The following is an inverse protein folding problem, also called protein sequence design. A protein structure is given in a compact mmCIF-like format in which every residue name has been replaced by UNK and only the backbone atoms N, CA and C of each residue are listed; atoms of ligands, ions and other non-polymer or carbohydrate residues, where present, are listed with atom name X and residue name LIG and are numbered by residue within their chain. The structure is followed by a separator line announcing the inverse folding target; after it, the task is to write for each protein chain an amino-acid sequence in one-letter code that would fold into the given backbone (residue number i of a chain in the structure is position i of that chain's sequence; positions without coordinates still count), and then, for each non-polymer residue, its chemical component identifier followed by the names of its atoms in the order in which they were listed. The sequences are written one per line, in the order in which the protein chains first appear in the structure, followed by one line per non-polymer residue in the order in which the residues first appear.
data_IF_540769348429
#
_entry.id   IF_540769348429
#
_cell.length_a   1.000
_cell.length_b   1.000
_cell.length_c   1.000
_cell.angle_alpha   90.00
_cell.angle_beta   90.00
_cell.angle_gamma   90.00
#
_symmetry.space_group_name_H-M   'P 1'
#
loop_
_entity.id
_entity.type
_entity.pdbx_description
1 polymer ?
#
# COMPACT_ATOMS: atom_id res chain seq x y z
N UNK A 1 0.80 -19.45 -0.71
CA UNK A 1 0.42 -18.96 0.50
C UNK A 1 0.44 -17.48 0.96
N UNK A 2 1.98 -17.21 0.75
CA UNK A 2 2.45 -15.43 1.09
C UNK A 2 1.71 -14.89 0.04
N UNK A 3 1.80 -15.37 -1.20
CA UNK A 3 0.63 -14.14 -2.34
C UNK A 3 -0.71 -13.99 -1.92
N UNK A 4 -0.96 -15.24 -1.49
CA UNK A 4 -2.77 -14.75 -1.10
C UNK A 4 -2.28 -13.81 0.12
N UNK A 5 -1.73 -13.81 1.19
CA UNK A 5 -1.68 -12.78 2.04
C UNK A 5 -1.20 -11.32 1.54
N UNK A 6 -0.39 -10.90 0.99
CA UNK A 6 -0.37 -9.78 -0.17
C UNK A 6 -1.61 -9.68 -0.98
N UNK A 7 -2.06 -10.32 -1.44
CA UNK A 7 -3.27 -9.78 -2.19
C UNK A 7 -4.37 -9.37 -1.23
N UNK A 8 -4.69 -10.48 -0.10
CA UNK A 8 -5.24 -9.53 1.07
C UNK A 8 -5.07 -8.35 1.41
N UNK A 9 -4.23 -8.46 1.77
CA UNK A 9 -3.31 -6.78 2.25
C UNK A 9 -4.30 -5.92 1.30
N UNK A 10 -3.44 -5.88 -0.08
CA UNK A 10 -4.05 -5.29 -1.12
C UNK A 10 -5.31 -5.09 -1.25
N UNK A 11 -6.05 -6.26 -1.09
CA UNK A 11 -7.88 -5.86 -0.93
C UNK A 11 -8.41 -5.05 0.13
N UNK A 12 -7.56 -5.47 1.40
CA UNK A 12 -7.76 -4.96 2.55
C UNK A 12 -7.22 -3.18 2.54
N UNK A 13 -6.43 -3.24 2.03
CA UNK A 13 -6.25 -2.03 1.35
C UNK A 13 -7.09 -0.76 0.50
N UNK A 14 -7.44 -1.58 -0.31
CA UNK A 14 -8.36 -0.58 -1.36
C UNK A 14 -9.55 -0.61 -0.50
N UNK A 15 -10.14 -2.06 0.71
CA UNK A 15 -11.71 -1.29 0.84
C UNK A 15 -11.37 -0.13 1.53
N UNK A 16 -10.23 -0.28 2.61
CA UNK A 16 -9.97 1.36 3.43
C UNK A 16 -9.67 2.16 2.44
N UNK A 17 -9.49 2.53 1.37
CA UNK A 17 -9.30 3.14 0.52
C UNK A 17 -10.75 4.35 0.38
N UNK A 18 -11.65 2.89 -0.16
CA UNK A 18 -12.58 3.35 -0.35
C UNK A 18 -13.61 4.13 0.69
N UNK A 19 -13.32 3.80 2.19
CA UNK A 19 -14.07 4.24 2.95
C UNK A 19 -13.27 5.68 4.12
N UNK A 20 -11.86 5.35 3.65
CA UNK A 20 -10.99 6.37 4.76
C UNK A 20 -9.75 6.80 3.75
N UNK A 21 -9.82 7.48 2.64
CA UNK A 21 -9.32 7.22 1.57
C UNK A 21 -7.54 8.21 2.10
N UNK A 22 -7.53 8.93 3.40
CA UNK A 22 -6.00 9.82 3.39
C UNK A 22 -5.82 8.90 4.72
N UNK A 23 -6.27 8.21 5.29
CA UNK A 23 -5.46 7.32 6.36
C UNK A 23 -4.91 6.06 5.53
N UNK A 24 -5.88 5.55 4.28
CA UNK A 24 -4.97 4.34 3.26
C UNK A 24 -4.36 4.92 3.00
N UNK A 25 -4.01 6.12 2.43
CA UNK A 25 -2.28 6.67 1.75
C UNK A 25 -1.55 6.61 2.36
N UNK A 26 -1.53 7.29 4.08
CA UNK A 26 -1.02 6.91 4.53
C UNK A 26 -0.44 5.86 4.79
N UNK A 27 -1.18 4.88 5.29
CA UNK A 27 -0.50 3.26 5.96
C UNK A 27 0.00 2.91 4.57
N UNK A 28 -0.42 3.32 3.19
CA UNK A 28 0.30 2.62 2.31
C UNK A 28 2.24 2.80 1.83
N UNK A 29 2.16 5.03 2.44
CA UNK A 29 2.95 5.19 2.51
C UNK A 29 4.09 4.94 3.53
N UNK A 30 3.39 4.24 4.70
CA UNK A 30 4.17 3.76 5.88
C UNK A 30 4.68 2.41 5.33
N UNK A 31 3.73 1.72 5.19
CA UNK A 31 4.15 0.44 4.89
C UNK A 31 5.12 0.16 3.15
N UNK A 32 5.30 1.42 2.15
CA UNK A 32 6.31 1.45 1.56
C UNK A 32 7.65 1.52 2.45
N UNK A 33 7.59 2.63 2.74
CA UNK A 33 8.61 3.33 3.58
C UNK A 33 9.66 2.03 3.78
N UNK A 34 8.55 1.35 5.27
CA UNK A 34 8.92 0.09 6.00
C UNK A 34 9.48 -1.13 5.00
N UNK A 35 8.86 -1.30 4.22
CA UNK A 35 9.42 -2.49 3.22
C UNK A 35 10.81 -2.08 2.39
N UNK A 36 10.80 -0.98 1.82
CA UNK A 36 12.19 -0.73 1.17
C UNK A 36 13.44 -0.30 2.03
N UNK A 37 13.21 0.33 3.54
CA UNK A 37 13.67 0.56 4.35
C UNK A 37 14.69 -1.03 4.96
N UNK A 38 13.72 -2.03 5.02
CA UNK A 38 13.97 -3.44 5.06
C UNK A 38 15.04 -4.15 4.05
N UNK A 39 14.20 -3.39 3.08
CA UNK A 39 15.10 -4.60 1.85
C UNK A 39 16.49 -4.17 1.65
N UNK A 40 17.08 -2.63 2.46
CA UNK A 40 17.86 -2.04 2.24
C UNK A 40 18.84 -2.47 3.07
N UNK A 41 18.06 -2.70 4.39
CA UNK A 41 18.87 -3.46 5.74
C UNK A 41 19.26 -5.04 5.32
N UNK A 42 18.51 -5.78 4.61
CA UNK A 42 18.73 -6.87 4.42
C UNK A 42 19.97 -7.07 3.71
N UNK A 43 20.11 -6.33 2.67
CA UNK A 43 21.38 -6.35 1.31
C UNK A 43 22.35 -5.75 1.92
N UNK A 44 22.61 -5.20 2.77
CA UNK A 44 23.73 -4.13 3.50
C UNK A 44 24.06 -5.40 4.76
N UNK A 45 23.13 -5.94 5.08
CA UNK A 45 23.96 -7.26 6.30
C UNK A 45 24.40 -8.05 5.10
N UNK A 46 23.51 -8.80 4.33
CA UNK A 46 24.33 -9.89 3.71
C UNK A 46 25.34 -9.44 3.15
N UNK A 47 26.00 -8.61 1.99
CA UNK A 47 27.17 -7.57 1.48
C UNK A 47 27.82 -7.57 2.73
N UNK A 48 27.71 -7.10 3.97
CA UNK A 48 28.75 -7.40 4.73
C UNK A 48 29.05 -8.30 5.26
N UNK A 49 27.91 -9.61 5.85
CA UNK A 49 28.51 -10.46 6.00
C UNK A 49 28.91 -11.68 5.35
N UNK A 50 29.08 -11.22 3.92
CA UNK A 50 30.34 -12.18 2.51
C UNK A 50 31.52 -11.35 2.88
N UNK A 51 31.50 -9.90 3.08
CA UNK A 51 33.08 -9.70 3.09
C UNK A 51 33.69 -9.58 4.42
N UNK A 52 33.21 -9.58 5.57
CA UNK A 52 33.75 -9.61 6.96
C UNK A 52 33.36 -10.35 7.80
N UNK A 53 32.35 -11.60 7.28
CA UNK A 53 31.77 -13.19 8.32
C UNK A 53 30.63 -11.95 9.55
N UNK A 54 30.32 -13.07 10.29
CA UNK A 54 28.90 -12.66 11.14
C UNK A 54 29.84 -12.39 12.29
N UNK A 55 29.36 -11.47 12.84
CA UNK A 55 29.61 -10.38 14.16
C UNK A 55 28.06 -10.42 15.08
N UNK A 56 28.60 -10.74 16.32
CA UNK A 56 27.20 -10.39 17.36
C UNK A 56 27.24 -9.51 17.65
N UNK A 57 27.77 -8.15 17.00
CA UNK A 57 27.22 -6.90 17.27
C UNK A 57 26.43 -5.77 16.18
N UNK A 58 25.94 -6.94 15.03
CA UNK A 58 25.31 -6.60 13.92
C UNK A 58 23.77 -6.11 14.45
N UNK A 59 23.37 -6.40 15.04
CA UNK A 59 21.99 -6.63 16.10
C UNK A 59 21.90 -5.39 16.72
N UNK A 60 22.77 -4.86 17.75
CA UNK A 60 22.47 -3.41 18.23
C UNK A 60 23.08 -2.25 17.40
N UNK A 61 23.76 -2.46 16.26
CA UNK A 61 24.19 -1.34 15.88
C UNK A 61 22.94 -1.35 14.50
N UNK A 62 22.29 -2.31 14.05
CA UNK A 62 21.15 -2.19 12.80
C UNK A 62 20.03 -1.74 13.50
N UNK A 63 20.13 -1.37 14.99
CA UNK A 63 18.66 -0.98 15.32
C UNK A 63 19.09 0.64 15.91
N UNK A 64 20.33 0.96 15.98
CA UNK A 64 20.68 2.34 16.18
C UNK A 64 20.61 3.06 14.99
N UNK A 65 20.85 2.16 13.98
CA UNK A 65 20.88 2.71 12.66
C UNK A 65 19.63 2.91 12.06
N UNK A 66 18.55 2.07 12.42
CA UNK A 66 17.32 1.61 12.15
C UNK A 66 16.45 3.44 11.57
N UNK A 67 16.56 4.54 12.51
CA UNK A 67 16.57 5.79 11.65
C UNK A 67 16.38 6.42 10.74
N UNK A 68 17.36 5.95 10.55
CA UNK A 68 18.41 6.47 9.27
C UNK A 68 18.20 5.41 8.18
N UNK A 69 17.70 4.59 8.16
CA UNK A 69 17.49 3.49 7.28
C UNK A 69 15.61 3.70 7.13
N UNK A 70 15.21 3.73 7.70
CA UNK A 70 13.62 4.66 7.59
C UNK A 70 13.53 5.84 6.53
N UNK A 71 14.43 6.75 7.28
CA UNK A 71 14.58 8.25 6.46
C UNK A 71 14.77 8.44 5.07
N UNK A 72 15.99 7.01 4.96
CA UNK A 72 16.25 7.16 3.46
C UNK A 72 15.14 6.44 2.72
N UNK A 73 14.72 5.24 3.53
CA UNK A 73 13.68 4.36 3.20
C UNK A 73 12.09 5.59 3.03
N UNK A 74 12.52 6.45 3.53
CA UNK A 74 10.87 7.53 3.48
C UNK A 74 11.01 8.24 2.18
N UNK A 75 12.54 8.68 2.03
CA UNK A 75 13.11 9.37 0.90
C UNK A 75 12.96 8.49 -0.44
N UNK A 76 12.88 7.55 -0.57
CA UNK A 76 13.04 6.85 -1.85
C UNK A 76 11.42 6.81 -1.94
N UNK A 77 10.65 6.36 -0.85
CA UNK A 77 9.32 6.18 -1.31
C UNK A 77 8.05 7.74 -1.52
N UNK A 78 8.50 8.68 -0.89
CA UNK A 78 8.35 9.79 -1.73
C UNK A 78 8.87 9.93 -3.29
N UNK A 79 9.99 10.06 -3.09
CA UNK A 79 10.10 9.72 -5.18
C UNK A 79 9.74 8.73 -5.55
N UNK A 80 9.39 7.76 -5.27
CA UNK A 80 8.51 6.80 -5.81
C UNK A 80 7.38 6.40 -6.16
N UNK A 81 6.41 7.49 -5.09
CA UNK A 81 4.92 6.91 -5.11
C UNK A 81 4.84 8.49 -6.40
N UNK A 82 5.86 9.24 -6.55
CA UNK A 82 4.86 10.22 -7.10
C UNK A 82 3.89 9.84 -9.00
N UNK A 83 4.88 8.47 -9.49
CA UNK A 83 4.25 8.41 -10.38
C UNK A 83 2.86 7.09 -10.41
N UNK A 84 2.85 6.45 -9.41
CA UNK A 84 1.74 5.99 -8.81
C UNK A 84 0.41 7.25 -8.33
N UNK A 85 1.10 8.13 -7.91
CA UNK A 85 -0.20 9.00 -7.36
C UNK A 85 -0.39 9.77 -8.86
N UNK A 86 -0.09 10.28 -9.52
CA UNK A 86 -0.47 10.48 -10.88
C UNK A 86 -1.20 9.64 -11.51
N UNK A 87 -0.67 8.42 -11.77
CA UNK A 87 -1.51 7.43 -12.16
C UNK A 87 -2.72 6.98 -11.80
N UNK A 88 -2.67 7.06 -10.25
CA UNK A 88 -4.07 7.12 -9.78
C UNK A 88 -5.02 7.91 -9.96
N UNK A 89 -4.63 9.82 -9.59
CA UNK A 89 -5.15 10.66 -9.78
C UNK A 89 -5.91 10.92 -11.21
N UNK A 90 -5.49 10.14 -12.56
CA UNK A 90 -5.98 10.00 -13.61
C UNK A 90 -6.56 8.91 -13.89
N UNK A 91 -6.59 8.13 -13.17
CA UNK A 91 -7.55 7.17 -12.94
C UNK A 91 -8.94 7.30 -12.36
N UNK A 92 -8.56 8.08 -10.99
CA UNK A 92 -10.06 8.44 -10.89
C UNK A 92 -10.97 9.13 -11.60
N UNK A 93 -10.48 10.52 -12.30
CA UNK A 93 -10.98 11.25 -13.51
C UNK A 93 -11.38 10.69 -14.27
N UNK A 94 -10.33 9.78 -14.93
CA UNK A 94 -10.97 8.85 -16.18
C UNK A 94 -12.35 7.74 -15.58
N UNK A 95 -12.13 7.55 -14.99
CA UNK A 95 -13.35 6.57 -14.24
C UNK A 95 -14.60 7.36 -14.15
N UNK A 96 -14.44 8.44 -13.38
CA UNK A 96 -15.60 9.45 -13.19
C UNK A 96 -15.93 9.78 -14.74
N UNK A 97 -15.08 10.29 -15.63
CA UNK A 97 -15.99 11.13 -16.93
C UNK A 97 -16.11 9.78 -17.82
N UNK A 98 -16.03 8.28 -17.45
CA UNK A 98 -16.21 7.34 -18.20
C UNK A 98 -17.69 6.64 -17.74
N UNK A 99 -17.64 7.12 -16.64
CA UNK A 99 -18.95 6.27 -15.53
C UNK A 99 -20.29 7.35 -16.05
N UNK A 100 -19.89 8.58 -15.85
CA UNK A 100 -20.96 9.81 -16.05
C UNK A 100 -21.12 9.97 -17.47
N UNK A 101 -20.59 9.29 -18.80
CA UNK A 101 -20.95 9.40 -20.55
C UNK A 101 -21.50 8.03 -20.57
N UNK A 102 -21.29 7.05 -19.77
CA UNK A 102 -22.19 5.30 -19.88
C UNK A 102 -23.19 5.54 -19.20
N UNK A 103 -23.48 6.23 -17.58
CA UNK A 103 -24.42 5.86 -17.01
C UNK A 103 -25.90 7.36 -17.32
N UNK A 104 -25.38 8.42 -17.42
CA UNK A 104 -26.02 9.81 -17.72
C UNK A 104 -26.42 10.57 -16.85
N UNK A 105 -25.55 10.12 -15.45
CA UNK A 105 -25.52 10.67 -14.41
C UNK A 105 -24.38 10.86 -13.97
N UNK A 106 -24.40 11.55 -13.31
CA UNK A 106 -22.90 12.59 -12.95
C UNK A 106 -22.38 11.37 -11.84
N UNK A 107 -21.35 10.84 -12.16
CA UNK A 107 -20.64 10.23 -11.31
C UNK A 107 -19.24 11.27 -10.69
N UNK A 108 -18.83 11.69 -9.78
CA UNK A 108 -18.08 12.52 -9.27
C UNK A 108 -16.91 12.29 -9.17
N UNK A 109 -15.69 12.87 -9.00
CA UNK A 109 -14.71 12.38 -8.72
C UNK A 109 -14.66 12.71 -7.25
N UNK A 110 -14.17 11.39 -6.56
CA UNK A 110 -13.96 11.41 -5.40
C UNK A 110 -14.93 10.11 -4.62
N UNK A 111 -15.68 9.94 -5.92
CA UNK A 111 -16.87 8.67 -5.36
C UNK A 111 -16.02 7.43 -4.96
N UNK A 112 -16.56 6.51 -4.26
CA UNK A 112 -15.86 5.60 -3.49
C UNK A 112 -15.55 4.75 -4.79
N UNK A 113 -16.12 4.54 -5.78
CA UNK A 113 -15.60 3.87 -7.46
C UNK A 113 -14.49 4.13 -7.84
N UNK A 114 -15.13 5.60 -7.94
CA UNK A 114 -13.89 6.66 -9.12
C UNK A 114 -12.47 6.10 -8.04
N UNK A 115 -12.58 6.50 -6.60
CA UNK A 115 -11.00 6.34 -6.20
C UNK A 115 -10.69 4.61 -5.82
N UNK A 116 -11.41 3.83 -6.22
CA UNK A 116 -11.18 2.44 -5.66
C UNK A 116 -10.42 2.21 -7.19
N UNK A 117 -10.85 2.98 -8.25
CA UNK A 117 -10.55 2.46 -9.70
C UNK A 117 -8.96 2.86 -9.95
N UNK A 118 -8.31 3.98 -9.12
CA UNK A 118 -7.43 4.87 -9.35
C UNK A 118 -6.63 4.29 -8.28
N UNK A 119 -7.03 3.77 -7.12
CA UNK A 119 -5.99 3.34 -5.83
C UNK A 119 -5.56 1.73 -6.45
N UNK A 120 -6.63 1.21 -7.34
CA UNK A 120 -6.15 -0.30 -8.26
C UNK A 120 -4.87 0.17 -8.78
N UNK A 121 -5.23 1.48 -10.43
CA UNK A 121 -4.12 1.58 -10.82
C UNK A 121 -2.99 1.96 -10.13
N UNK A 122 -3.10 2.95 -9.22
CA UNK A 122 -1.83 3.40 -8.42
C UNK A 122 -1.20 2.11 -7.96
N UNK A 123 -1.79 0.99 -7.05
CA UNK A 123 -1.65 0.23 -6.47
C UNK A 123 -0.60 -0.91 -7.68
N UNK A 124 -0.64 -1.35 -9.07
CA UNK A 124 -0.95 -1.64 -9.96
C UNK A 124 0.54 -1.09 -10.32
N UNK A 125 0.70 0.79 -10.65
CA UNK A 125 1.91 1.05 -11.30
C UNK A 125 2.88 1.16 -9.96
N UNK A 126 2.15 1.44 -8.56
CA UNK A 126 3.37 0.91 -7.50
C UNK A 126 4.37 -0.33 -7.34
N UNK A 127 3.19 -1.23 -7.80
CA UNK A 127 3.64 -2.87 -7.17
C UNK A 127 4.82 -3.27 -8.54
N UNK A 128 4.75 -2.53 -10.16
CA UNK A 128 4.84 -3.42 -11.08
C UNK A 128 6.15 -1.88 -11.49
N UNK A 129 5.96 -0.66 -11.44
CA UNK A 129 6.68 0.14 -11.83
C UNK A 129 8.05 0.63 -11.08
N UNK A 130 8.73 1.90 -11.19
CA UNK A 130 10.19 2.12 -10.47
C UNK A 130 10.17 2.01 -9.20
N UNK A 131 11.01 0.96 -8.47
CA UNK A 131 11.47 0.77 -6.92
C UNK A 131 10.19 -0.31 -6.94
N UNK A 132 9.45 -0.77 -7.73
CA UNK A 132 8.40 -2.07 -7.29
C UNK A 132 9.52 -3.20 -6.77
N UNK A 133 10.57 -3.97 -7.40
CA UNK A 133 11.36 -4.60 -6.93
C UNK A 133 11.68 -4.51 -5.37
N UNK A 134 12.10 -3.23 -4.69
CA UNK A 134 12.46 -3.40 -3.75
C UNK A 134 10.91 -3.53 -2.60
N UNK A 135 9.93 -2.81 -3.25
CA UNK A 135 8.86 -2.96 -2.19
C UNK A 135 8.32 -4.72 -2.32
N UNK A 136 8.34 -5.24 -3.46
CA UNK A 136 8.01 -6.37 -3.14
C UNK A 136 9.25 -7.60 -2.30
N UNK A 137 10.14 -7.24 -2.63
CA UNK A 137 11.55 -8.04 -1.19
C UNK A 137 10.93 -7.85 -0.44
N UNK A 138 10.42 -6.49 0.26
CA UNK A 138 10.72 -6.01 1.58
C UNK A 138 9.25 -6.31 1.81
N UNK A 139 8.37 -6.15 1.39
CA UNK A 139 6.69 -6.93 1.90
C UNK A 139 6.89 -8.21 1.99
N UNK A 140 7.66 -9.00 1.25
CA UNK A 140 7.40 -10.59 1.70
C UNK A 140 8.88 -10.99 2.53
N UNK A 141 9.56 -9.89 3.00
CA UNK A 141 10.62 -10.22 3.98
C UNK A 141 9.89 -9.57 5.49
N UNK A 142 8.71 -8.66 5.39
CA UNK A 142 8.14 -8.49 6.43
C UNK A 142 7.16 -9.40 6.43
N UNK A 143 6.01 -10.03 5.71
CA UNK A 143 5.44 -11.27 6.01
C UNK A 143 5.95 -12.02 6.37
N UNK A 144 6.83 -12.56 5.95
CA UNK A 144 8.05 -13.47 6.42
C UNK A 144 8.55 -14.06 7.76
N UNK A 145 8.09 -12.35 8.55
CA UNK A 145 8.51 -12.43 9.81
C UNK A 145 7.29 -12.32 10.79
N UNK A 146 6.79 -11.17 10.54
CA UNK A 146 5.42 -11.38 11.07
C UNK A 146 4.12 -12.41 11.14
N UNK A 147 4.17 -13.01 9.81
CA UNK A 147 3.08 -14.09 9.97
C UNK A 147 3.74 -15.45 9.84
N UNK A 148 3.73 -16.25 10.99
CA UNK A 148 4.05 -17.43 10.69
C UNK A 148 3.34 -18.53 9.80
N UNK A 149 4.29 -19.89 8.87
CA UNK A 149 3.54 -20.17 7.81
C UNK A 149 2.76 -21.56 8.27
N UNK A 150 1.68 -22.03 7.63
CA UNK A 150 1.14 -23.11 7.94
C UNK A 150 -0.45 -22.21 7.42
N UNK A 151 -1.92 -22.95 8.39
CA UNK A 151 -2.74 -22.83 7.88
C UNK A 151 -3.26 -21.30 8.37
N UNK A 152 -2.60 -20.83 9.61
CA UNK A 152 -3.29 -19.43 9.81
C UNK A 152 -3.08 -18.66 8.72
N UNK A 153 -1.82 -18.42 8.29
CA UNK A 153 -1.93 -17.85 7.61
C UNK A 153 -2.54 -17.71 6.32
N UNK A 154 -3.47 -19.13 6.00
CA UNK A 154 -4.33 -18.92 4.70
C UNK A 154 -5.42 -18.11 5.25
N UNK A 155 -5.88 -18.47 7.00
CA UNK A 155 -6.96 -18.34 7.05
C UNK A 155 -6.81 -16.81 7.09
N UNK A 156 -5.56 -15.95 7.52
CA UNK A 156 -5.47 -14.48 7.70
C UNK A 156 -5.85 -13.96 6.38
N UNK A 157 -5.16 -14.54 5.31
CA UNK A 157 -5.57 -14.14 3.95
C UNK A 157 -6.46 -14.10 3.82
N UNK A 158 -7.32 -14.99 3.88
CA UNK A 158 -8.85 -14.81 3.52
C UNK A 158 -9.55 -14.24 4.14
N UNK A 159 -9.60 -13.88 5.07
CA UNK A 159 -10.03 -13.03 6.08
C UNK A 159 -9.54 -11.14 5.67
N UNK A 160 -8.49 -11.31 5.79
CA UNK A 160 -7.88 -9.84 5.03
C UNK A 160 -8.89 -9.82 3.64
N UNK A 161 -8.96 -10.52 2.71
CA UNK A 161 -9.87 -10.14 1.57
C UNK A 161 -11.21 -9.93 1.76
N UNK A 162 -11.74 -11.25 2.72
CA UNK A 162 -13.29 -10.58 2.54
C UNK A 162 -12.88 -9.74 3.38
N UNK A 163 -12.84 -8.91 4.49
CA UNK A 163 -12.92 -7.56 4.99
C UNK A 163 -12.33 -6.53 4.07
N UNK A 164 -11.66 -6.77 3.08
CA UNK A 164 -11.46 -6.06 2.35
C UNK A 164 -12.66 -5.72 1.07
N UNK A 165 -13.04 -6.59 0.91
CA UNK A 165 -14.32 -6.75 -0.10
C UNK A 165 -15.98 -5.91 0.46
N UNK A 166 -15.46 -6.93 1.57
CA UNK A 166 -16.82 -6.46 2.77
C UNK A 166 -16.90 -4.54 2.73
N UNK A 167 -15.50 -4.01 2.82
CA UNK A 167 -15.50 -2.64 2.90
C UNK A 167 -15.48 -1.87 1.95
N UNK A 168 -15.41 -2.65 0.88
CA UNK A 168 -15.17 -1.96 -0.33
C UNK A 168 -16.97 -1.79 -1.37
N UNK A 169 -17.78 -2.85 -0.54
CA UNK A 169 -18.86 -2.85 -1.09
C UNK A 169 -20.07 -1.91 -0.01
N UNK A 170 -19.64 -2.12 1.39
CA UNK A 170 -19.72 -0.79 2.31
C UNK A 170 -20.26 0.36 1.21
N UNK A 171 -18.95 0.86 1.12
CA UNK A 171 -18.22 2.02 0.75
C UNK A 171 -19.07 2.70 -0.66
N UNK A 172 -19.65 1.48 -1.46
CA UNK A 172 -20.22 1.36 -3.14
C UNK A 172 -21.54 2.07 -2.71
N UNK A 173 -22.34 1.02 -2.24
CA UNK A 173 -23.70 0.37 -1.39
C UNK A 173 -24.12 2.10 -0.84
N UNK A 174 -23.00 3.06 -0.62
CA UNK A 174 -23.68 4.06 0.34
C UNK A 174 -23.99 3.89 1.39
N UNK A 175 -23.80 2.82 2.29
CA UNK A 175 -23.93 2.19 3.38
C UNK A 175 -22.71 3.29 4.69
N UNK A 176 -21.94 3.85 3.90
CA UNK A 176 -21.08 4.72 4.69
C UNK A 176 -20.65 5.38 3.60
N UNK A 177 -20.70 6.75 4.52
CA UNK A 177 -19.84 7.90 3.72
C UNK A 177 -18.45 7.94 3.73
N UNK A 178 -18.02 8.43 2.44
CA UNK A 178 -16.32 8.29 2.85
C UNK A 178 -15.94 9.13 3.22
N UNK A 179 -15.09 9.27 4.33
CA UNK A 179 -14.78 9.75 5.32
C UNK A 179 -13.28 10.37 4.90
N UNK A 180 -13.09 11.72 4.46
CA UNK A 180 -11.59 11.88 4.25
C UNK A 180 -10.78 12.68 5.61
N UNK A 181 -11.06 12.57 6.71
CA UNK A 181 -10.27 12.54 7.73
C UNK A 181 -8.67 12.14 7.71
N UNK A 182 -7.86 12.73 8.17
CA UNK A 182 -7.99 14.44 8.75
C UNK A 182 -8.40 15.50 8.15
N UNK A 183 -8.43 15.50 6.39
CA UNK A 183 -8.58 16.42 5.32
C UNK A 183 -9.73 16.80 6.09
N UNK A 184 -10.56 18.49 5.95
CA UNK A 184 -11.49 19.51 5.92
C UNK A 184 -12.75 18.79 5.29
N UNK A 185 -12.36 18.33 3.89
CA UNK A 185 -13.63 17.70 3.17
C UNK A 185 -12.67 17.12 1.77
N UNK A 186 -13.57 16.99 1.06
CA UNK A 186 -13.37 16.05 -0.49
C UNK A 186 -11.86 17.22 -1.47
N UNK A 187 -10.73 16.20 -1.40
CA UNK A 187 -9.72 17.26 -1.90
C UNK A 187 -10.27 17.27 -3.84
N UNK A 188 -10.95 16.59 -4.11
CA UNK A 188 -11.27 16.42 -5.84
C UNK A 188 -12.77 17.67 -6.08
N UNK A 189 -13.24 18.46 -4.82
CA UNK A 189 -13.90 19.35 -4.79
C UNK A 189 -15.20 18.70 -4.26
N UNK A 190 -16.14 20.15 -3.87
CA UNK A 190 -17.38 20.24 -3.01
C UNK A 190 -18.62 19.69 -4.12
#
# INVERSE_FOLDING_TARGET
MRRALLIGLAATWLGALATWPAYAVMALAAWSAVARATDRTVTRLVVRRYAHGRRPSDVPWAVILSPLHLLIGAIATVVSMILPALVGLAGVFAAALLLSGSSGTEVRPGAPITVLVGGILALLMLWTGPGGASLRRGSRSIVRRVVPDGPPSEVLAVVLTVVGIALAYMAISGSSSVSWAPLSGNPFGS
#
